data_IF_889025362957
#
_entry.id   IF_889025362957
#
_cell.length_a   1.000
_cell.length_b   1.000
_cell.length_c   1.000
_cell.angle_alpha   90.00
_cell.angle_beta   90.00
_cell.angle_gamma   90.00
#
_symmetry.space_group_name_H-M   'P 1'
#
loop_
_entity.id
_entity.type
_entity.pdbx_description
1 polymer ?
#
# COMPACT_ATOMS: atom_id res chain seq x y z
N UNK A 1 -26.30 31.08 -89.14
CA UNK A 1 -25.82 30.77 -87.96
C UNK A 1 -24.93 30.62 -87.34
N UNK A 2 -23.82 32.05 -87.06
CA UNK A 2 -23.76 32.42 -85.58
C UNK A 2 -23.22 31.30 -84.87
N UNK A 3 -21.96 31.58 -84.06
CA UNK A 3 -20.76 32.34 -83.80
C UNK A 3 -19.38 32.16 -83.67
N UNK A 4 -18.49 32.91 -83.81
CA UNK A 4 -17.49 32.82 -83.25
C UNK A 4 -17.52 33.04 -82.63
N UNK A 5 -15.63 32.50 -81.95
CA UNK A 5 -14.81 33.21 -80.46
C UNK A 5 -13.88 33.55 -81.64
N UNK A 6 -13.43 35.05 -80.71
CA UNK A 6 -11.78 35.96 -80.91
C UNK A 6 -11.31 35.54 -79.71
N UNK A 7 -10.40 35.23 -79.94
CA UNK A 7 -8.67 34.96 -78.98
C UNK A 7 -8.04 36.32 -78.82
N UNK A 8 -7.94 37.42 -77.82
CA UNK A 8 -6.82 38.34 -78.51
C UNK A 8 -5.97 38.19 -77.19
N UNK A 9 -4.77 38.49 -77.07
CA UNK A 9 -3.98 39.09 -76.14
C UNK A 9 -2.26 38.05 -75.64
N UNK A 10 -1.58 37.66 -76.89
CA UNK A 10 -0.80 38.55 -76.98
C UNK A 10 0.64 38.43 -75.56
N UNK A 11 1.43 36.82 -75.50
CA UNK A 11 2.53 36.57 -75.41
C UNK A 11 3.96 37.09 -75.47
N UNK A 12 4.36 38.17 -75.21
CA UNK A 12 5.61 39.22 -75.63
C UNK A 12 6.76 38.50 -74.88
N UNK A 13 7.92 37.94 -75.28
CA UNK A 13 8.68 37.59 -75.16
C UNK A 13 9.51 38.55 -74.11
N UNK A 14 9.94 38.47 -72.89
CA UNK A 14 11.16 39.05 -72.16
C UNK A 14 11.24 38.49 -70.45
N UNK A 15 12.52 37.88 -71.02
CA UNK A 15 13.46 37.29 -70.00
C UNK A 15 12.74 36.20 -68.68
N UNK A 16 12.90 35.16 -68.93
CA UNK A 16 12.31 34.15 -67.82
C UNK A 16 12.68 34.27 -66.43
N UNK A 17 14.07 35.07 -66.29
CA UNK A 17 14.72 35.08 -65.05
C UNK A 17 13.87 36.21 -64.31
N UNK A 18 13.12 37.27 -64.96
CA UNK A 18 11.95 38.21 -64.51
C UNK A 18 10.65 37.50 -63.88
N UNK A 19 10.31 36.52 -64.70
CA UNK A 19 9.15 35.87 -64.18
C UNK A 19 8.85 34.85 -63.04
N UNK A 20 10.17 34.28 -62.53
CA UNK A 20 10.91 33.41 -61.67
C UNK A 20 11.02 34.41 -60.69
N UNK A 21 11.67 35.28 -60.77
CA UNK A 21 11.84 36.19 -59.17
C UNK A 21 10.32 36.82 -58.59
N UNK A 22 9.66 37.21 -59.73
CA UNK A 22 8.39 37.65 -59.35
C UNK A 22 7.25 36.30 -58.89
N UNK A 23 7.17 34.90 -59.51
CA UNK A 23 6.80 34.17 -58.91
C UNK A 23 7.13 33.97 -57.69
N UNK A 24 8.58 34.16 -57.34
CA UNK A 24 9.03 33.79 -56.03
C UNK A 24 8.50 34.80 -54.79
N UNK A 25 9.10 36.35 -55.23
CA UNK A 25 8.19 37.25 -54.52
C UNK A 25 7.09 37.00 -54.14
N UNK A 26 5.85 36.39 -55.11
CA UNK A 26 4.67 36.01 -55.06
C UNK A 26 4.27 35.02 -53.68
N UNK A 27 5.42 33.91 -53.89
CA UNK A 27 5.10 32.58 -52.77
C UNK A 27 5.87 33.03 -51.57
N UNK A 28 6.93 34.10 -51.50
CA UNK A 28 7.10 34.33 -50.39
C UNK A 28 6.23 35.62 -49.21
N UNK A 29 5.45 36.00 -50.03
CA UNK A 29 4.82 37.07 -50.02
C UNK A 29 3.38 36.71 -49.35
N UNK A 30 3.15 35.39 -49.47
CA UNK A 30 1.40 34.55 -49.08
C UNK A 30 1.73 34.80 -47.61
N UNK A 31 0.80 35.06 -46.67
CA UNK A 31 1.20 35.02 -45.42
C UNK A 31 0.31 33.29 -45.32
N UNK A 32 1.20 32.94 -44.48
CA UNK A 32 0.71 31.42 -43.92
C UNK A 32 -0.15 31.98 -42.84
N UNK A 33 -1.38 32.43 -43.48
CA UNK A 33 -2.77 32.29 -42.43
C UNK A 33 -2.64 30.85 -41.75
N UNK A 34 -2.41 30.82 -40.59
CA UNK A 34 -2.38 29.45 -39.89
C UNK A 34 -3.80 29.44 -39.80
N UNK A 35 -4.93 28.50 -40.24
CA UNK A 35 -6.46 28.11 -39.68
C UNK A 35 -5.71 27.64 -38.49
N UNK A 36 -5.57 28.32 -37.66
CA UNK A 36 -6.38 28.26 -35.79
C UNK A 36 -7.86 27.98 -35.82
N UNK A 37 -7.41 26.37 -36.40
CA UNK A 37 -9.00 25.82 -35.83
C UNK A 37 -8.98 25.79 -34.14
N UNK A 38 -9.33 26.44 -33.41
CA UNK A 38 -9.61 26.38 -32.29
C UNK A 38 -10.73 25.19 -32.20
N UNK A 39 -10.33 23.91 -31.43
CA UNK A 39 -11.45 23.29 -31.10
C UNK A 39 -12.32 24.23 -30.42
N UNK A 40 -13.26 24.22 -30.86
CA UNK A 40 -14.76 24.19 -29.99
C UNK A 40 -14.25 22.90 -29.34
N UNK A 41 -14.31 22.93 -28.06
CA UNK A 41 -14.54 21.94 -27.63
C UNK A 41 -16.06 22.44 -26.51
N UNK A 42 -16.71 22.06 -27.19
CA UNK A 42 -18.02 21.73 -26.69
C UNK A 42 -17.93 21.23 -25.35
N UNK A 43 -18.47 22.10 -23.78
CA UNK A 43 -18.66 21.75 -22.90
C UNK A 43 -19.18 20.55 -22.55
N UNK A 44 -20.30 19.97 -23.14
CA UNK A 44 -21.35 18.67 -23.46
C UNK A 44 -20.26 17.86 -23.77
N UNK A 45 -19.23 17.77 -24.68
CA UNK A 45 -18.74 16.54 -25.23
C UNK A 45 -17.21 16.41 -24.06
N UNK A 46 -16.72 17.19 -23.15
CA UNK A 46 -15.45 16.74 -22.42
C UNK A 46 -16.18 16.05 -20.98
N UNK A 47 -17.46 16.54 -20.94
CA UNK A 47 -18.31 15.83 -19.52
C UNK A 47 -18.70 14.20 -20.41
N UNK A 48 -18.84 14.25 -20.55
CA UNK A 48 -19.08 12.87 -21.82
C UNK A 48 -17.71 11.66 -21.65
N UNK A 49 -16.80 12.01 -22.20
CA UNK A 49 -15.31 11.61 -22.18
C UNK A 49 -14.92 11.69 -20.76
N UNK A 50 -15.38 12.56 -19.59
CA UNK A 50 -14.77 12.44 -18.19
C UNK A 50 -15.38 11.47 -17.71
N UNK A 51 -17.09 11.15 -17.85
CA UNK A 51 -18.21 10.23 -17.69
C UNK A 51 -17.43 8.71 -17.56
N UNK A 52 -17.47 8.32 -19.45
CA UNK A 52 -16.88 7.02 -19.58
C UNK A 52 -15.33 6.46 -18.90
N UNK A 53 -14.46 7.61 -19.09
CA UNK A 53 -13.33 7.07 -18.70
C UNK A 53 -13.43 6.82 -16.47
N UNK A 54 -14.55 7.71 -16.14
CA UNK A 54 -15.17 7.12 -14.52
C UNK A 54 -15.64 5.91 -14.36
N UNK A 55 -16.89 5.20 -15.48
CA UNK A 55 -17.38 4.10 -15.20
C UNK A 55 -16.61 3.31 -15.89
N UNK A 56 -15.12 3.19 -16.90
CA UNK A 56 -14.35 2.18 -16.98
C UNK A 56 -13.95 1.97 -15.87
N UNK A 57 -12.86 3.10 -14.89
CA UNK A 57 -12.48 3.22 -13.37
C UNK A 57 -13.17 1.96 -12.64
N UNK A 58 -14.51 2.61 -12.94
CA UNK A 58 -15.32 1.83 -11.66
C UNK A 58 -15.40 0.20 -11.91
N UNK A 59 -15.34 0.21 -13.68
CA UNK A 59 -15.67 -1.13 -13.93
C UNK A 59 -14.80 -2.10 -13.52
N UNK A 60 -12.82 -1.38 -14.01
CA UNK A 60 -11.99 -2.27 -13.67
C UNK A 60 -11.14 -2.16 -12.43
N UNK A 61 -11.90 -1.80 -11.57
CA UNK A 61 -11.64 -1.37 -9.70
C UNK A 61 -12.80 -2.58 -9.20
N UNK A 62 -12.60 -3.77 -9.28
CA UNK A 62 -13.70 -4.51 -8.28
C UNK A 62 -13.53 -3.65 -6.98
N UNK A 63 -14.95 -3.87 -6.68
CA UNK A 63 -14.66 -3.54 -4.95
C UNK A 63 -14.31 -4.17 -4.33
N UNK A 64 -13.09 -4.02 -3.99
CA UNK A 64 -12.35 -4.69 -2.69
C UNK A 64 -13.13 -4.59 -1.28
N UNK A 65 -13.69 -5.87 -0.92
CA UNK A 65 -14.92 -6.46 -0.27
C UNK A 65 -13.75 -6.53 1.19
N UNK A 66 -13.57 -5.05 1.85
CA UNK A 66 -12.78 -5.11 2.98
C UNK A 66 -13.89 -6.06 3.89
N UNK A 67 -13.03 -7.54 3.98
CA UNK A 67 -13.72 -8.21 5.37
C UNK A 67 -13.36 -6.92 6.74
N UNK A 68 -14.10 -6.20 7.14
CA UNK A 68 -14.05 -5.92 8.69
C UNK A 68 -13.73 -7.10 9.36
N UNK A 69 -12.32 -7.43 9.77
CA UNK A 69 -11.75 -8.36 10.71
C UNK A 69 -12.12 -7.72 11.55
N UNK A 70 -13.25 -7.99 12.95
CA UNK A 70 -13.11 -7.54 14.37
C UNK A 70 -12.05 -7.58 14.99
N UNK A 71 -10.77 -7.44 14.83
CA UNK A 71 -9.92 -7.70 15.98
C UNK A 71 -10.24 -7.14 17.08
N UNK A 72 -10.60 -7.57 18.10
CA UNK A 72 -10.91 -7.25 19.55
C UNK A 72 -9.99 -8.30 19.90
N UNK A 73 -8.21 -8.35 19.74
CA UNK A 73 -7.92 -9.17 20.91
C UNK A 73 -8.11 -8.41 22.33
N UNK A 74 -8.26 -9.44 23.28
CA UNK A 74 -8.90 -9.11 24.69
C UNK A 74 -7.57 -9.10 25.25
N UNK A 75 -7.61 -7.60 25.75
CA UNK A 75 -6.42 -7.72 26.56
C UNK A 75 -6.45 -8.70 27.78
N UNK A 76 -5.45 -8.80 28.27
CA UNK A 76 -4.84 -9.37 29.78
C UNK A 76 -5.99 -8.69 30.97
N UNK A 77 -6.21 -9.07 31.88
CA UNK A 77 -7.14 -8.76 33.28
C UNK A 77 -5.43 -8.63 33.82
N UNK A 78 -5.57 -7.56 34.82
CA UNK A 78 -4.61 -7.05 36.07
C UNK A 78 -4.60 -7.62 36.87
N UNK A 79 -3.59 -8.65 37.29
CA UNK A 79 -3.74 -9.40 38.44
C UNK A 79 -3.65 -8.59 39.77
N UNK A 80 -4.41 -9.00 40.85
CA UNK A 80 -4.13 -8.36 41.77
C UNK A 80 -3.31 -9.82 42.75
N UNK A 81 -2.45 -9.29 44.11
CA UNK A 81 -1.40 -10.04 44.09
C UNK A 81 -2.00 -11.02 45.48
N UNK A 82 -1.70 -12.05 45.57
CA UNK A 82 -2.17 -12.98 46.83
C UNK A 82 -1.37 -13.53 47.67
N UNK A 83 -1.10 -13.33 48.67
CA UNK A 83 -0.28 -13.49 49.41
C UNK A 83 0.22 -14.69 50.00
N UNK A 84 -0.35 -15.95 50.15
CA UNK A 84 -0.56 -17.00 50.38
C UNK A 84 0.22 -17.71 49.51
N UNK A 85 1.09 -16.97 48.25
CA UNK A 85 1.30 -18.56 47.46
C UNK A 85 3.05 -18.44 47.18
N UNK A 86 3.85 -19.79 46.68
CA UNK A 86 5.53 -19.42 46.57
C UNK A 86 5.52 -18.74 45.64
N UNK A 87 6.24 -17.09 46.12
CA UNK A 87 6.70 -16.24 45.45
C UNK A 87 7.69 -16.17 44.49
N UNK A 88 8.06 -16.50 43.14
CA UNK A 88 9.27 -16.70 42.04
C UNK A 88 9.63 -15.24 42.18
N UNK A 89 11.17 -15.41 42.53
CA UNK A 89 11.74 -13.80 42.19
C UNK A 89 12.38 -13.75 41.01
N UNK A 90 11.91 -12.54 39.92
CA UNK A 90 12.27 -12.59 38.74
C UNK A 90 13.36 -11.78 38.65
N UNK A 91 14.84 -12.50 38.52
CA UNK A 91 16.08 -11.27 38.05
C UNK A 91 15.99 -10.96 36.90
N UNK A 92 15.95 -11.84 35.86
CA UNK A 92 16.15 -12.47 34.21
C UNK A 92 15.08 -12.99 33.72
N UNK A 93 14.31 -12.20 33.10
CA UNK A 93 13.58 -13.14 31.64
C UNK A 93 14.43 -13.59 30.63
N UNK A 94 14.74 -14.72 29.98
CA UNK A 94 14.60 -14.80 28.36
C UNK A 94 13.79 -15.57 27.94
N UNK A 95 13.49 -14.80 26.52
CA UNK A 95 12.72 -15.22 25.19
C UNK A 95 13.91 -16.54 24.53
N UNK A 96 13.37 -17.89 24.48
CA UNK A 96 13.97 -18.46 24.09
C UNK A 96 13.01 -18.90 22.01
N UNK A 97 13.98 -18.74 20.89
CA UNK A 97 13.23 -18.82 19.76
C UNK A 97 12.57 -17.34 19.09
N UNK A 98 13.09 -16.26 19.58
CA UNK A 98 13.01 -14.80 19.35
C UNK A 98 13.22 -14.38 18.02
N UNK A 99 14.28 -15.24 17.54
CA UNK A 99 14.69 -14.93 16.37
C UNK A 99 13.53 -15.31 15.28
N UNK A 100 12.46 -15.70 15.78
CA UNK A 100 11.79 -16.23 14.59
C UNK A 100 10.73 -15.84 14.43
N UNK A 101 10.56 -14.41 15.16
CA UNK A 101 9.82 -12.94 15.54
C UNK A 101 10.41 -11.63 15.37
N UNK A 102 10.93 -11.35 13.82
CA UNK A 102 11.48 -10.05 13.59
C UNK A 102 11.09 -8.85 13.53
N UNK A 103 9.99 -8.57 14.54
CA UNK A 103 9.29 -7.20 15.36
C UNK A 103 9.05 -7.37 16.46
N UNK A 104 9.50 -8.73 17.02
CA UNK A 104 9.52 -8.34 18.64
C UNK A 104 10.14 -7.39 19.63
N UNK A 105 9.81 -6.23 19.02
CA UNK A 105 10.44 -5.27 20.11
C UNK A 105 9.52 -5.03 21.37
N UNK A 106 8.50 -5.00 21.03
CA UNK A 106 6.98 -5.29 22.33
C UNK A 106 7.06 -6.18 23.25
N UNK A 107 7.07 -7.56 22.37
CA UNK A 107 7.20 -8.76 23.53
C UNK A 107 8.25 -8.78 24.21
N UNK A 108 9.61 -8.26 23.52
CA UNK A 108 10.40 -8.25 24.62
C UNK A 108 10.37 -7.15 26.22
N UNK A 109 9.81 -6.40 25.47
CA UNK A 109 9.53 -5.21 26.83
C UNK A 109 8.68 -5.53 27.41
N UNK A 110 7.32 -6.28 27.55
CA UNK A 110 6.50 -6.87 28.21
C UNK A 110 7.50 -8.15 29.15
N UNK A 111 8.17 -8.83 28.44
CA UNK A 111 8.80 -9.96 28.98
C UNK A 111 10.06 -9.46 30.27
N UNK A 112 10.55 -8.47 29.90
CA UNK A 112 11.04 -7.28 31.05
C UNK A 112 10.81 -6.62 32.31
N UNK A 113 8.95 -6.42 32.03
CA UNK A 113 8.36 -5.33 32.89
C UNK A 113 8.39 -6.73 33.93
N UNK A 114 8.17 -7.61 34.13
CA UNK A 114 8.31 -8.95 34.48
C UNK A 114 9.86 -9.05 35.90
N UNK A 115 10.81 -8.51 35.82
CA UNK A 115 11.90 -8.36 35.87
C UNK A 115 12.19 -7.67 37.25
N UNK A 116 12.48 -7.82 38.17
CA UNK A 116 12.75 -6.91 39.64
C UNK A 116 11.59 -7.53 40.42
N UNK A 117 10.36 -8.20 40.17
CA UNK A 117 9.38 -8.54 40.29
C UNK A 117 8.87 -10.06 41.00
N UNK A 118 8.10 -10.12 41.84
CA UNK A 118 8.06 -11.46 42.92
C UNK A 118 6.56 -11.89 42.04
N UNK A 119 6.71 -13.11 41.22
CA UNK A 119 5.55 -13.84 40.76
C UNK A 119 4.69 -14.67 41.34
N UNK A 120 3.85 -14.73 41.86
CA UNK A 120 2.75 -15.90 42.10
C UNK A 120 2.53 -16.29 40.43
N UNK A 121 1.83 -17.78 40.90
CA UNK A 121 1.34 -18.73 39.67
C UNK A 121 0.01 -17.84 38.75
N UNK A 122 -0.47 -16.82 39.40
CA UNK A 122 -1.44 -15.78 38.89
C UNK A 122 -0.50 -14.48 37.92
N UNK A 123 0.43 -14.27 38.51
CA UNK A 123 1.36 -13.35 38.27
C UNK A 123 2.43 -13.90 36.64
N UNK A 124 2.43 -15.12 36.53
CA UNK A 124 2.70 -15.90 35.77
C UNK A 124 2.44 -16.14 34.88
N UNK A 125 0.81 -16.51 35.00
CA UNK A 125 -0.47 -16.95 34.07
C UNK A 125 -0.54 -15.44 33.38
N UNK A 126 -0.48 -14.29 33.94
CA UNK A 126 -0.48 -13.03 33.27
C UNK A 126 0.27 -12.39 32.55
N UNK A 127 1.63 -12.75 33.01
CA UNK A 127 2.59 -12.29 32.19
C UNK A 127 2.71 -13.23 30.90
N UNK A 128 2.38 -14.61 31.20
CA UNK A 128 1.83 -15.41 29.77
C UNK A 128 0.86 -14.84 28.50
N UNK A 129 -0.21 -14.75 29.38
CA UNK A 129 -1.48 -13.73 28.48
C UNK A 129 -1.08 -13.14 28.10
N UNK A 130 0.21 -11.50 28.80
CA UNK A 130 0.56 -10.64 28.12
C UNK A 130 1.16 -11.24 26.87
N UNK A 131 1.93 -11.27 27.15
CA UNK A 131 3.03 -12.20 26.42
C UNK A 131 2.21 -12.54 24.65
N UNK A 132 1.25 -13.47 25.21
CA UNK A 132 0.40 -14.21 23.96
C UNK A 132 -0.60 -13.20 23.31
N UNK A 133 -1.05 -12.60 24.09
CA UNK A 133 -1.83 -10.89 23.56
C UNK A 133 -0.79 -10.44 22.60
N UNK A 134 0.03 -10.04 22.84
CA UNK A 134 1.38 -9.43 22.25
C UNK A 134 1.62 -9.61 20.86
N UNK A 135 2.16 -10.87 20.52
CA UNK A 135 2.22 -12.03 19.41
C UNK A 135 0.85 -11.77 18.64
N UNK A 136 -0.38 -11.73 19.15
CA UNK A 136 -1.68 -11.63 18.33
C UNK A 136 -1.44 -10.58 17.73
N UNK A 137 -1.10 -9.25 18.48
CA UNK A 137 -1.40 -7.60 17.89
C UNK A 137 0.13 -7.75 17.15
N UNK A 138 0.85 -8.11 17.04
CA UNK A 138 2.13 -8.08 15.76
C UNK A 138 1.66 -9.06 15.05
N UNK A 139 0.87 -9.73 14.66
CA UNK A 139 0.07 -10.75 13.75
C UNK A 139 0.21 -12.16 14.08
N UNK A 140 1.00 -12.86 14.79
CA UNK A 140 1.33 -14.32 15.01
C UNK A 140 0.20 -15.10 15.08
N UNK A 141 -1.05 -14.89 15.26
CA UNK A 141 -2.29 -15.41 15.92
C UNK A 141 -2.10 -17.27 15.84
N UNK A 142 -1.44 -17.89 15.21
CA UNK A 142 -0.79 -19.28 15.28
C UNK A 142 0.37 -19.72 16.18
N UNK A 143 0.87 -18.62 16.76
CA UNK A 143 2.25 -18.63 17.91
C UNK A 143 1.83 -18.98 18.97
N UNK A 144 2.70 -19.13 19.85
CA UNK A 144 2.37 -19.86 21.12
C UNK A 144 3.47 -19.20 22.68
N UNK A 145 3.05 -19.23 23.52
CA UNK A 145 3.90 -18.98 24.84
C UNK A 145 3.69 -20.56 25.83
N UNK A 146 4.83 -20.46 25.81
CA UNK A 146 5.02 -21.67 27.21
C UNK A 146 6.00 -21.86 27.80
N UNK A 147 5.71 -22.15 29.09
CA UNK A 147 6.30 -22.49 30.25
C UNK A 147 6.89 -23.91 30.07
N UNK A 148 7.94 -24.16 30.49
CA UNK A 148 7.80 -25.93 30.98
C UNK A 148 8.35 -26.07 32.43
N UNK A 149 8.65 -27.33 32.75
CA UNK A 149 8.93 -27.17 34.23
C UNK A 149 9.71 -27.08 34.59
N UNK A 150 10.90 -26.96 33.94
CA UNK A 150 12.38 -26.11 34.18
C UNK A 150 12.44 -24.85 33.53
N UNK A 151 11.34 -23.73 33.58
CA UNK A 151 11.18 -22.62 33.43
C UNK A 151 11.85 -21.63 33.98
N UNK A 152 12.09 -21.53 34.95
CA UNK A 152 12.74 -21.39 36.36
C UNK A 152 14.39 -21.73 36.83
N UNK A 153 15.13 -21.32 36.69
CA UNK A 153 16.46 -21.37 37.14
C UNK A 153 17.72 -20.09 37.77
N UNK A 154 17.76 -20.15 39.23
CA UNK A 154 18.43 -19.50 39.74
C UNK A 154 17.69 -18.35 39.27
N UNK A 155 16.85 -17.46 39.18
CA UNK A 155 16.07 -16.05 39.11
C UNK A 155 16.08 -15.81 37.76
N UNK A 156 16.55 -16.95 37.13
CA UNK A 156 16.16 -16.79 35.47
C UNK A 156 14.66 -17.12 34.91
N UNK A 157 14.28 -16.64 34.82
CA UNK A 157 12.32 -17.35 34.19
C UNK A 157 12.90 -17.43 32.33
N UNK A 158 12.65 -18.47 31.76
CA UNK A 158 13.00 -19.19 30.37
C UNK A 158 11.40 -19.42 29.76
N UNK A 159 11.30 -18.37 29.08
CA UNK A 159 9.81 -18.48 28.14
C UNK A 159 10.08 -19.06 26.97
N UNK A 160 9.57 -19.81 26.30
CA UNK A 160 9.70 -20.47 24.74
C UNK A 160 8.54 -19.96 24.01
N UNK A 161 8.60 -19.42 23.25
CA UNK A 161 7.73 -19.03 21.64
C UNK A 161 7.93 -19.76 20.80
N UNK A 162 7.09 -20.24 20.56
CA UNK A 162 6.52 -21.50 19.44
C UNK A 162 5.90 -20.97 18.27
N UNK A 163 6.61 -20.71 16.96
CA UNK A 163 6.23 -19.80 16.27
C UNK A 163 5.33 -20.97 15.28
N UNK A 164 4.24 -20.57 14.84
CA UNK A 164 2.90 -21.14 14.04
C UNK A 164 3.46 -21.22 12.61
N UNK A 165 3.03 -22.14 11.66
CA UNK A 165 3.59 -21.88 10.42
C UNK A 165 2.01 -22.93 10.07
N UNK A 166 2.16 -22.30 8.74
CA UNK A 166 0.88 -22.96 7.57
C UNK A 166 0.89 -23.87 7.25
N UNK A 167 0.62 -25.27 7.42
CA UNK A 167 1.61 -26.57 6.56
C UNK A 167 0.98 -26.56 4.90
N UNK A 168 -0.62 -26.43 4.80
CA UNK A 168 -1.42 -26.36 3.80
C UNK A 168 -2.69 -25.43 3.83
N UNK A 169 -3.26 -25.41 2.52
CA UNK A 169 -4.07 -24.68 2.41
C UNK A 169 -5.12 -25.32 1.19
N UNK A 170 -5.89 -25.38 1.74
CA UNK A 170 -7.12 -26.74 1.36
C UNK A 170 -8.38 -25.84 0.04
N UNK A 171 -8.54 -25.94 -0.90
CA UNK A 171 -9.61 -24.98 -1.94
C UNK A 171 -10.94 -25.82 -1.86
N UNK A 172 -11.88 -25.15 -1.12
CA UNK A 172 -13.22 -26.02 -1.22
C UNK A 172 -13.74 -26.21 -2.77
#
# INVERSE_FOLDING_TARGET
>A
MKLRKVTEGVLNDHNNKQIITILFYFLISMPFLPLAAYPVINPTQTVILEKQQRDLKKNLMPSLKFVSIDRQPIAPEQAGSSDDSLCLVIKQVKLINIDAFPNAGRLIQWAKQAQGNCLDEKGLSSLRGTLQWQLVVDGYITSHVTFTEDSYVDGTLFLTLIPGRLVSIEQP
#
